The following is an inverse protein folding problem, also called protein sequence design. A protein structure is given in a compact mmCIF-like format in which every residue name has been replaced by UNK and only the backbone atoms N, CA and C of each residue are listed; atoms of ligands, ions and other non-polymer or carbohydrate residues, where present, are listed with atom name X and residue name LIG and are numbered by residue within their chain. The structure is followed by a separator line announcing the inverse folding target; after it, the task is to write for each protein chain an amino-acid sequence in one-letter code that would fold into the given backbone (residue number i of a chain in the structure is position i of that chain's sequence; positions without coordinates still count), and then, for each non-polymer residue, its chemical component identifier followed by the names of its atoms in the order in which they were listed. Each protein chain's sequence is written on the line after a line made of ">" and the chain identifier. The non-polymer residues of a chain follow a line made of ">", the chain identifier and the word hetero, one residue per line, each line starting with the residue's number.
data_IF_942759385602
#
_entry.id   IF_942759385602
#
_cell.length_a   1.000
_cell.length_b   1.000
_cell.length_c   1.000
_cell.angle_alpha   90.00
_cell.angle_beta   90.00
_cell.angle_gamma   90.00
#
_symmetry.space_group_name_H-M   'P 1'
#
loop_
_entity.id
_entity.type
_entity.pdbx_description
1 polymer ?
#
# COMPACT_ATOMS: atom_id res chain seq x y z
N UNK A 1 1.81 -26.71 -0.94
CA UNK A 1 0.54 -26.30 -1.31
C UNK A 1 0.45 -24.98 -1.35
N UNK A 2 0.86 -24.30 -2.69
CA UNK A 2 1.42 -23.05 -3.67
C UNK A 2 -0.06 -22.28 -3.58
N UNK A 3 -0.02 -21.33 -2.79
CA UNK A 3 -0.98 -20.16 -2.83
C UNK A 3 -1.16 -20.01 -4.66
N UNK A 4 -1.81 -19.80 -5.25
CA UNK A 4 -1.72 -19.10 -6.57
C UNK A 4 -2.32 -17.80 -6.18
N UNK A 5 -1.98 -16.83 -6.18
CA UNK A 5 -2.19 -15.42 -6.21
C UNK A 5 -3.14 -15.11 -7.02
N UNK A 6 -4.29 -15.07 -7.05
CA UNK A 6 -5.38 -14.47 -8.21
C UNK A 6 -5.25 -13.01 -8.57
N UNK A 7 -4.84 -12.95 -9.74
CA UNK A 7 -4.22 -11.47 -10.03
C UNK A 7 -5.58 -10.78 -10.51
N UNK A 8 -6.47 -11.47 -10.97
CA UNK A 8 -7.74 -10.63 -11.02
C UNK A 8 -8.43 -10.31 -9.57
N UNK A 9 -8.47 -11.04 -8.42
CA UNK A 9 -8.73 -9.84 -7.11
C UNK A 9 -8.43 -8.58 -7.18
N UNK A 10 -9.62 -7.70 -7.26
CA UNK A 10 -9.64 -6.26 -7.06
C UNK A 10 -9.00 -5.71 -5.60
N UNK A 11 -8.23 -6.83 -5.24
CA UNK A 11 -8.23 -6.43 -3.79
C UNK A 11 -6.11 -6.47 -3.27
N UNK A 12 -5.38 -7.09 -4.17
CA UNK A 12 -4.37 -6.55 -4.78
C UNK A 12 -3.92 -5.29 -5.19
N UNK A 13 -3.02 -4.36 -4.88
CA UNK A 13 -2.67 -3.02 -5.43
C UNK A 13 -1.37 -3.21 -5.05
N UNK A 14 -0.45 -2.18 -5.80
CA UNK A 14 0.77 -1.83 -6.07
C UNK A 14 0.88 -1.11 -5.17
N UNK A 15 2.65 -1.35 -4.65
CA UNK A 15 2.73 -0.38 -3.78
C UNK A 15 2.30 1.36 -3.80
N UNK A 16 2.21 1.77 -4.73
CA UNK A 16 2.14 3.26 -5.47
C UNK A 16 0.23 3.34 -5.15
N UNK A 17 -0.14 2.48 -5.25
CA UNK A 17 -1.53 2.80 -5.73
C UNK A 17 -1.70 2.64 -4.16
N UNK A 18 -1.59 2.14 -3.15
CA UNK A 18 -1.61 1.82 -1.85
C UNK A 18 -1.27 3.31 -1.30
N UNK A 19 -0.13 3.27 -1.61
CA UNK A 19 0.56 4.99 -1.14
C UNK A 19 -0.64 5.95 -1.43
N UNK A 20 -0.96 5.79 -2.72
CA UNK A 20 -1.93 6.63 -2.99
C UNK A 20 -3.47 6.92 -2.15
N UNK A 21 -3.51 5.95 -2.28
CA UNK A 21 -4.87 5.46 -1.04
C UNK A 21 -5.04 5.25 -0.53
N UNK A 22 -4.12 5.24 0.49
CA UNK A 22 -3.98 5.54 1.87
C UNK A 22 -3.14 7.01 2.47
N UNK A 23 -2.21 7.59 1.42
CA UNK A 23 -1.98 9.04 1.65
C UNK A 23 -0.66 8.96 2.19
N UNK A 24 -0.03 8.03 2.18
CA UNK A 24 1.24 7.84 2.93
C UNK A 24 2.41 7.67 1.72
N UNK A 25 3.47 8.03 2.27
CA UNK A 25 5.02 7.93 1.51
C UNK A 25 5.36 6.45 0.99
N UNK A 26 5.69 6.27 0.08
CA UNK A 26 6.63 5.01 -0.36
C UNK A 26 7.16 4.43 0.82
N UNK A 27 8.95 5.19 1.10
CA UNK A 27 9.27 5.11 2.11
C UNK A 27 8.82 4.71 3.52
N UNK A 28 7.06 4.96 4.20
CA UNK A 28 6.78 4.82 5.20
C UNK A 28 5.99 3.22 5.22
N UNK A 29 5.68 3.10 3.51
CA UNK A 29 5.15 1.50 3.22
C UNK A 29 6.23 0.23 3.71
N UNK A 30 7.28 0.81 3.41
CA UNK A 30 8.85 0.10 3.32
C UNK A 30 8.65 0.02 4.67
N UNK A 31 9.04 0.61 5.25
CA UNK A 31 9.27 0.43 6.72
C UNK A 31 8.39 -0.25 7.93
N UNK A 32 7.66 -0.28 7.42
CA UNK A 32 6.54 -1.40 7.87
C UNK A 32 5.61 -2.32 7.32
N UNK A 33 6.59 -2.92 6.24
CA UNK A 33 6.45 -4.06 5.68
C UNK A 33 6.47 -5.91 6.58
N UNK A 34 7.04 -5.27 7.69
CA UNK A 34 7.21 -6.10 8.68
C UNK A 34 6.24 -6.17 9.77
N UNK A 35 5.29 -5.44 9.63
CA UNK A 35 3.76 -5.38 10.29
C UNK A 35 2.63 -5.89 9.59
N UNK A 36 3.32 -6.37 8.17
CA UNK A 36 1.82 -6.97 7.53
C UNK A 36 1.25 -8.20 7.76
N UNK A 37 0.64 -8.75 8.06
CA UNK A 37 -0.32 -10.39 8.38
C UNK A 37 0.03 -10.52 7.26
N UNK A 38 0.86 -12.12 7.28
CA UNK A 38 1.34 -13.19 6.36
C UNK A 38 0.52 -13.06 5.43
N UNK A 39 1.22 -13.02 3.73
CA UNK A 39 0.28 -13.11 3.11
C UNK A 39 -0.50 -11.89 2.73
N UNK A 40 -0.79 -11.40 3.05
CA UNK A 40 -1.24 -9.60 2.49
C UNK A 40 -0.15 -8.80 2.27
N UNK A 41 1.28 -8.85 2.12
CA UNK A 41 2.14 -7.99 1.34
C UNK A 41 3.06 -9.34 0.80
N UNK A 42 3.97 -8.63 -0.59
CA UNK A 42 4.65 -9.28 -1.12
C UNK A 42 5.45 -8.62 -2.32
N UNK A 43 6.89 -9.02 -2.11
CA UNK A 43 8.23 -7.95 -2.85
C UNK A 43 7.76 -8.60 -4.66
N UNK A 44 7.52 -7.91 -5.11
CA UNK A 44 7.53 -7.83 -6.95
C UNK A 44 8.42 -7.42 -7.73
N UNK A 45 10.12 -7.68 -7.81
CA UNK A 45 11.05 -7.36 -8.23
C UNK A 45 11.61 -6.11 -7.10
N UNK A 46 11.25 -4.81 -7.83
CA UNK A 46 12.17 -3.73 -6.69
C UNK A 46 10.54 -3.01 -6.05
N UNK A 47 9.59 -3.45 -5.99
CA UNK A 47 7.99 -3.26 -5.76
C UNK A 47 7.45 -3.80 -4.55
N UNK A 48 6.51 -3.53 -4.43
CA UNK A 48 5.70 -3.86 -3.34
C UNK A 48 3.90 -4.14 -3.48
N UNK A 49 3.92 -5.61 -4.06
CA UNK A 49 2.23 -5.91 -3.98
C UNK A 49 1.77 -6.06 -2.29
N UNK A 50 0.48 -5.41 -2.60
CA UNK A 50 -0.04 -5.07 -0.58
C UNK A 50 -1.93 -5.20 -1.07
N UNK A 51 -2.21 -6.16 -0.09
CA UNK A 51 -3.66 -5.78 -0.18
C UNK A 51 -4.24 -4.78 0.62
N UNK A 52 -5.66 -4.73 0.18
CA UNK A 52 -6.31 -3.25 1.21
C UNK A 52 -6.78 -4.33 2.43
N UNK A 53 -6.57 -5.54 2.75
CA UNK A 53 -7.06 -6.36 3.96
C UNK A 53 -5.14 -6.37 4.73
N UNK A 54 -4.30 -6.14 4.43
CA UNK A 54 -2.87 -5.90 4.88
C UNK A 54 -3.16 -4.37 4.90
N UNK A 55 -3.22 -3.22 4.29
CA UNK A 55 -2.89 -2.30 4.42
C UNK A 55 -3.78 -1.62 5.46
N UNK A 56 -5.25 -2.04 5.96
CA UNK A 56 -6.33 -1.93 6.60
C UNK A 56 -6.04 -2.53 8.23
N UNK A 57 -5.07 -3.58 8.15
CA UNK A 57 -4.26 -4.21 9.12
C UNK A 57 -3.37 -3.18 9.90
N UNK A 58 -2.20 -2.43 8.96
CA UNK A 58 -1.09 -2.18 9.35
C UNK A 58 -1.86 0.03 9.87
N UNK A 59 -2.11 0.33 8.62
CA UNK A 59 -2.81 1.78 8.53
C UNK A 59 -4.06 2.07 9.20
N UNK A 60 -4.98 1.00 9.14
CA UNK A 60 -6.24 1.26 9.70
C UNK A 60 -6.87 1.76 8.50
N UNK A 61 -8.76 1.18 8.85
CA UNK A 61 -9.46 2.34 8.06
C UNK A 61 -9.04 3.54 7.68
N UNK A 62 -9.71 4.11 5.71
CA UNK A 62 -10.13 4.97 5.77
C UNK A 62 -10.51 6.23 5.78
N UNK A 63 -11.68 5.53 7.16
CA UNK A 63 -12.56 6.33 7.86
C UNK A 63 -12.55 7.68 8.82
N UNK A 64 -11.09 7.65 9.21
CA UNK A 64 -10.56 8.18 10.54
C UNK A 64 -9.39 9.38 10.01
N UNK A 65 -9.36 9.13 8.72
CA UNK A 65 -7.74 10.06 8.28
C UNK A 65 -8.72 11.22 7.25
N UNK A 66 -9.97 11.70 7.15
CA UNK A 66 -9.93 12.75 6.14
C UNK A 66 -9.66 14.13 6.80
N UNK A 67 -9.32 14.53 7.73
CA UNK A 67 -9.51 15.79 8.45
C UNK A 67 -7.78 16.15 8.61
N UNK A 68 -7.03 15.84 7.84
CA UNK A 68 -5.99 16.68 7.84
C UNK A 68 -4.94 16.53 6.87
N UNK A 69 -5.13 17.78 5.73
CA UNK A 69 -4.12 18.48 5.62
C UNK A 69 -3.39 18.00 4.33
N UNK A 70 -3.47 18.54 2.83
CA UNK A 70 -2.71 18.89 2.13
C UNK A 70 -0.73 18.94 2.16
N UNK A 71 -0.33 18.31 1.30
CA UNK A 71 1.31 18.45 1.16
C UNK A 71 2.08 18.38 -0.15
N UNK A 72 2.42 19.54 -1.12
CA UNK A 72 2.74 19.36 -2.05
C UNK A 72 3.36 18.76 -2.98
N UNK A 73 3.61 18.50 -3.71
CA UNK A 73 4.57 17.64 -4.81
C UNK A 73 4.14 18.19 -6.41
N UNK A 74 4.80 19.38 -6.82
CA UNK A 74 5.13 20.23 -8.06
C UNK A 74 6.07 19.12 -8.77
N UNK A 75 5.25 18.90 -9.95
CA UNK A 75 5.80 19.05 -11.17
C UNK A 75 7.60 18.99 -11.42
N UNK A 76 7.95 17.63 -11.47
CA UNK A 76 9.06 17.50 -12.56
C UNK A 76 8.76 17.75 -14.24
N UNK A 77 9.01 18.48 -14.45
CA UNK A 77 9.14 18.72 -15.96
C UNK A 77 10.81 19.76 -16.79
N UNK A 78 10.71 18.94 -17.57
CA UNK A 78 12.33 18.97 -18.12
C UNK A 78 13.44 18.91 -17.45
#
# INVERSE_FOLDING_TARGET
>A
MIKIIDLTSRDILSSQQACEEWGIDSSTLRKRVHDFPVGTIRKFGTSYAVTRAGMCAVFGRKNDAQMKKGGTGERYES
#
